data_IF_731823436923
#
_entry.id   IF_731823436923
#
_cell.length_a   1.000
_cell.length_b   1.000
_cell.length_c   1.000
_cell.angle_alpha   90.00
_cell.angle_beta   90.00
_cell.angle_gamma   90.00
#
_symmetry.space_group_name_H-M   'P 1'
#
loop_
_entity.id
_entity.type
_entity.pdbx_description
1 polymer ?
#
# COMPACT_ATOMS: atom_id res chain seq x y z
N UNK A 1 -4.66 12.02 -1.77
CA UNK A 1 -3.94 10.60 -1.10
C UNK A 1 -4.70 9.61 -1.97
N UNK A 2 -5.83 9.40 -1.97
CA UNK A 2 -6.47 8.36 -2.20
C UNK A 2 -6.02 8.03 -3.86
N UNK A 3 -6.15 8.86 -4.32
CA UNK A 3 -5.77 8.81 -5.76
C UNK A 3 -3.92 8.39 -5.87
N UNK A 4 -3.00 8.62 -5.03
CA UNK A 4 -1.87 7.99 -5.02
C UNK A 4 -1.66 6.16 -4.52
N UNK A 5 -2.81 6.06 -4.08
CA UNK A 5 -2.81 4.61 -3.98
C UNK A 5 -3.31 3.69 -5.30
N UNK A 6 -4.11 4.64 -5.96
CA UNK A 6 -4.61 4.46 -7.12
C UNK A 6 -2.84 4.30 -8.17
N UNK A 7 -2.46 5.11 -8.11
CA UNK A 7 -0.82 5.41 -8.50
C UNK A 7 0.15 4.03 -8.44
N UNK A 8 0.14 3.96 -7.01
CA UNK A 8 1.20 2.75 -6.47
C UNK A 8 0.13 1.49 -6.66
N UNK A 9 -0.96 1.03 -6.78
CA UNK A 9 -1.51 0.16 -7.17
C UNK A 9 -1.13 -0.56 -8.91
N UNK A 10 -2.04 0.95 -9.78
CA UNK A 10 -0.54 0.78 -11.40
C UNK A 10 0.31 0.55 -11.41
N UNK A 11 0.92 1.53 -10.71
CA UNK A 11 2.82 1.24 -10.89
C UNK A 11 3.22 -0.08 -10.62
N UNK A 12 2.50 -1.35 -9.84
CA UNK A 12 2.75 -2.65 -9.36
C UNK A 12 2.62 -3.00 -10.01
N UNK A 13 1.37 -2.97 -11.07
CA UNK A 13 1.14 -4.16 -12.39
C UNK A 13 2.37 -4.15 -13.84
N UNK A 14 3.24 -2.75 -13.30
CA UNK A 14 4.31 -2.51 -14.65
C UNK A 14 5.59 -3.45 -14.10
N UNK A 15 5.55 -3.63 -12.62
CA UNK A 15 6.46 -4.13 -12.29
C UNK A 15 7.39 -5.78 -13.21
N UNK A 16 6.89 -6.28 -13.89
CA UNK A 16 7.45 -6.94 -15.25
C UNK A 16 8.37 -6.47 -16.15
N UNK A 17 7.58 -5.45 -16.16
CA UNK A 17 8.57 -4.33 -17.22
C UNK A 17 9.50 -3.87 -16.78
N UNK A 18 9.41 -3.09 -15.63
CA UNK A 18 10.25 -2.65 -15.32
C UNK A 18 11.13 -3.29 -14.30
N UNK A 19 10.98 -4.24 -13.95
CA UNK A 19 12.45 -5.38 -13.55
C UNK A 19 13.03 -5.80 -14.58
N UNK A 20 12.68 -6.38 -15.84
CA UNK A 20 13.23 -6.80 -17.29
C UNK A 20 14.60 -5.53 -17.58
N UNK A 21 13.60 -4.31 -17.44
CA UNK A 21 14.82 -3.47 -17.88
C UNK A 21 15.91 -3.22 -16.53
N UNK A 22 15.54 -3.67 -15.54
CA UNK A 22 16.29 -3.54 -14.23
C UNK A 22 17.35 -4.97 -14.54
N UNK A 23 17.13 -5.26 -14.99
CA UNK A 23 17.54 -6.95 -15.13
C UNK A 23 18.97 -6.51 -16.12
N UNK A 24 18.59 -5.85 -17.08
CA UNK A 24 19.80 -5.75 -18.03
C UNK A 24 20.79 -4.61 -17.79
N UNK A 25 20.07 -3.64 -17.08
CA UNK A 25 20.95 -2.44 -16.49
C UNK A 25 22.04 -2.37 -15.44
N UNK A 26 21.39 -2.92 -14.34
CA UNK A 26 21.95 -3.42 -13.12
C UNK A 26 21.53 -4.79 -12.18
N UNK A 27 21.69 -5.71 -13.12
CA UNK A 27 21.17 -7.18 -12.78
C UNK A 27 21.49 -7.85 -11.12
N UNK A 28 22.31 -7.11 -10.54
CA UNK A 28 21.87 -7.42 -9.12
C UNK A 28 21.03 -6.30 -8.03
N UNK A 29 20.04 -5.29 -8.88
CA UNK A 29 18.97 -4.70 -8.21
C UNK A 29 17.57 -5.92 -8.31
N UNK A 30 17.93 -6.69 -9.52
CA UNK A 30 17.13 -7.27 -10.41
C UNK A 30 15.70 -7.64 -9.20
N UNK A 31 14.47 -7.82 -8.96
CA UNK A 31 13.41 -8.72 -8.52
C UNK A 31 14.14 -9.94 -9.24
N UNK A 32 13.56 -11.09 -7.70
CA UNK A 32 13.35 -12.69 -8.06
C UNK A 32 11.84 -12.63 -8.89
N UNK A 33 11.75 -13.66 -9.75
CA UNK A 33 10.53 -13.89 -10.34
C UNK A 33 8.97 -14.09 -9.29
N UNK A 34 9.73 -14.67 -7.91
CA UNK A 34 8.63 -14.45 -7.18
C UNK A 34 8.11 -13.00 -6.48
N UNK A 35 9.20 -12.50 -6.23
CA UNK A 35 9.08 -10.87 -5.76
C UNK A 35 8.07 -9.88 -6.57
N UNK A 36 8.07 -10.58 -8.44
CA UNK A 36 7.78 -9.82 -9.44
C UNK A 36 5.96 -10.09 -8.93
N UNK A 37 6.15 -11.37 -8.96
CA UNK A 37 4.39 -11.89 -9.22
C UNK A 37 3.90 -11.52 -7.89
N UNK A 38 4.25 -11.32 -6.16
CA UNK A 38 3.92 -10.84 -5.60
C UNK A 38 4.09 -9.18 -5.63
N UNK A 39 4.53 -8.76 -6.37
CA UNK A 39 4.16 -6.93 -6.50
C UNK A 39 3.10 -7.04 -6.83
N UNK A 40 2.79 -7.37 -8.29
CA UNK A 40 1.49 -7.61 -8.71
C UNK A 40 0.46 -7.84 -7.87
N UNK A 41 0.45 -8.85 -7.38
CA UNK A 41 -0.78 -9.18 -6.21
C UNK A 41 -0.98 -8.26 -5.24
N UNK A 42 0.10 -7.97 -5.15
CA UNK A 42 -0.04 -6.81 -3.96
C UNK A 42 -0.44 -5.12 -4.00
N UNK A 43 -0.04 -5.05 -5.64
CA UNK A 43 -0.89 -3.51 -6.36
C UNK A 43 -2.52 -3.63 -6.63
N UNK A 44 -2.60 -4.98 -7.26
CA UNK A 44 -4.09 -5.81 -7.23
C UNK A 44 -4.96 -5.43 -5.66
N UNK A 45 -4.41 -5.96 -4.66
CA UNK A 45 -4.82 -5.65 -3.29
C UNK A 45 -5.13 -4.40 -2.80
N UNK A 46 -4.32 -3.10 -3.31
CA UNK A 46 -4.31 -1.98 -2.87
C UNK A 46 -5.24 -1.26 -3.58
N UNK A 47 -5.15 -2.04 -4.87
CA UNK A 47 -5.92 -1.21 -6.18
C UNK A 47 -8.00 -1.41 -5.33
N UNK A 48 -8.31 -2.95 -5.08
CA UNK A 48 -9.12 -3.60 -4.57
C UNK A 48 -9.78 -2.78 -2.95
N UNK A 49 -9.09 -2.39 -2.33
CA UNK A 49 -9.16 -1.43 -1.16
C UNK A 49 -9.34 -0.09 -1.52
N UNK A 50 -8.60 0.50 -2.07
CA UNK A 50 -9.24 1.48 -2.68
C UNK A 50 -10.29 1.89 -3.47
N UNK A 51 -10.79 1.10 -4.04
CA UNK A 51 -12.12 1.10 -4.58
C UNK A 51 -13.36 1.06 -3.51
N UNK A 52 -12.72 -0.07 -2.80
CA UNK A 52 -13.85 -0.51 -1.78
C UNK A 52 -13.97 0.53 -0.71
N UNK A 53 -12.95 1.21 -0.38
CA UNK A 53 -13.30 2.51 0.28
C UNK A 53 -14.37 3.66 0.07
N UNK A 54 -14.74 3.71 -1.76
CA UNK A 54 -16.16 4.58 -1.98
C UNK A 54 -17.05 3.58 -2.10
N UNK A 55 -17.20 2.22 -2.24
CA UNK A 55 -18.17 1.48 -2.28
C UNK A 55 -18.22 0.79 -0.78
N UNK A 56 -17.87 0.22 0.38
CA UNK A 56 -17.78 -0.60 1.43
C UNK A 56 -17.26 0.54 2.73
N UNK A 57 -16.84 1.44 2.57
CA UNK A 57 -16.67 2.55 3.60
C UNK A 57 -15.82 2.01 4.44
N UNK A 58 -16.60 2.05 5.76
CA UNK A 58 -15.71 1.44 6.70
C UNK A 58 -14.44 0.02 6.64
N UNK A 59 -15.18 -0.83 5.88
CA UNK A 59 -15.01 -1.91 5.79
C UNK A 59 -13.65 -2.53 5.52
N UNK A 60 -13.29 -1.81 4.29
CA UNK A 60 -12.58 -1.44 3.06
C UNK A 60 -11.26 -0.25 3.92
N UNK A 61 -11.95 1.01 4.54
CA UNK A 61 -10.88 1.47 5.47
C UNK A 61 -10.15 0.64 6.89
N UNK A 62 -10.90 -0.29 7.46
CA UNK A 62 -9.91 -1.23 8.10
C UNK A 62 -8.85 -2.09 7.64
N UNK A 63 -9.00 -2.81 6.02
CA UNK A 63 -8.59 -3.31 5.29
C UNK A 63 -7.09 -2.39 4.91
N UNK A 64 -7.45 -1.52 4.42
CA UNK A 64 -6.21 -0.58 4.08
C UNK A 64 -5.39 -0.30 6.02
N UNK A 65 -5.67 -0.26 6.74
CA UNK A 65 -5.03 -0.05 7.85
C UNK A 65 -4.09 -1.44 8.41
N UNK A 66 -4.59 -2.28 7.36
CA UNK A 66 -4.22 -4.03 8.15
C UNK A 66 -3.26 -3.99 6.85
N UNK A 67 -3.54 -3.74 5.67
CA UNK A 67 -2.43 -4.00 4.60
C UNK A 67 -1.08 -3.14 4.44
N UNK A 68 -1.52 -1.92 5.23
CA UNK A 68 0.10 -1.01 4.81
C UNK A 68 1.28 -2.25 6.41
N UNK A 69 0.91 -2.21 7.29
CA UNK A 69 1.80 -2.54 8.42
C UNK A 69 1.46 -4.65 7.70
N UNK A 70 1.00 -4.93 7.02
CA UNK A 70 1.18 -7.10 7.01
C UNK A 70 2.06 -6.34 5.88
N UNK A 71 2.15 -5.78 4.47
CA UNK A 71 2.94 -5.52 3.78
C UNK A 71 4.37 -5.11 4.00
N UNK A 72 4.34 -4.49 5.02
CA UNK A 72 5.79 -3.85 5.68
C UNK A 72 6.60 -5.40 6.47
N UNK A 73 6.12 -5.85 7.07
CA UNK A 73 6.21 -6.85 7.78
C UNK A 73 6.93 -8.03 6.46
N UNK A 74 6.04 -8.32 5.71
CA UNK A 74 6.50 -9.07 5.10
C UNK A 74 7.95 -8.58 3.78
N UNK A 75 7.71 -7.15 3.87
CA UNK A 75 8.97 -6.63 3.36
C UNK A 75 10.17 -7.00 4.26
N UNK A 76 9.94 -6.88 5.29
CA UNK A 76 11.46 -7.34 6.01
C UNK A 76 11.82 -8.40 6.10
N UNK A 77 10.97 -9.55 6.23
CA UNK A 77 11.41 -10.69 6.32
C UNK A 77 11.69 -11.50 4.52
N UNK A 78 11.80 -10.67 3.96
CA UNK A 78 12.28 -10.65 2.15
C UNK A 78 13.39 -10.47 2.49
N UNK A 79 14.00 -9.55 3.30
CA UNK A 79 14.80 -8.07 2.57
C UNK A 79 16.71 -9.12 2.86
N UNK A 80 17.17 -8.60 1.68
CA UNK A 80 18.42 -8.63 1.70
C UNK A 80 19.52 -7.54 3.05
N UNK A 81 20.00 -8.17 4.04
CA UNK A 81 20.84 -7.22 4.99
C UNK A 81 21.83 -7.35 4.85
N UNK A 82 22.58 -7.75 3.61
CA UNK A 82 24.07 -7.45 3.20
C UNK A 82 23.90 -6.15 2.63
N UNK A 83 22.84 -5.65 2.31
CA UNK A 83 22.83 -4.06 1.49
C UNK A 83 22.35 -3.11 2.55
N UNK A 84 23.20 -3.06 3.61
CA UNK A 84 22.81 -1.98 4.92
C UNK A 84 21.95 -0.94 5.03
N UNK A 85 23.10 0.31 3.78
CA UNK A 85 22.13 1.38 3.29
C UNK A 85 21.06 1.68 3.06
N UNK A 86 20.79 0.51 1.75
CA UNK A 86 19.47 0.31 1.29
C UNK A 86 18.17 0.38 2.10
N UNK A 87 18.46 -1.61 2.60
CA UNK A 87 17.95 -1.87 4.32
C UNK A 87 17.51 -0.59 5.02
N UNK A 88 18.46 0.04 5.81
CA UNK A 88 18.23 0.89 6.56
C UNK A 88 17.05 2.04 5.72
N UNK A 89 17.52 2.57 4.56
CA UNK A 89 16.85 3.66 3.78
C UNK A 89 14.73 3.01 3.97
N UNK A 90 14.87 1.92 3.48
CA UNK A 90 13.36 1.00 3.78
C UNK A 90 12.75 0.95 4.74
N UNK A 91 13.72 0.35 5.85
CA UNK A 91 12.57 0.09 7.34
C UNK A 91 12.55 1.79 7.77
N UNK A 92 13.13 2.72 7.65
CA UNK A 92 12.67 4.35 8.01
C UNK A 92 11.44 4.25 6.97
N UNK A 93 11.80 4.42 5.70
CA UNK A 93 10.38 4.93 4.41
C UNK A 93 8.83 3.83 4.97
N UNK A 94 9.59 2.75 5.43
CA UNK A 94 7.93 1.87 5.61
C UNK A 94 7.34 2.51 7.25
N UNK A 95 8.14 2.56 7.72
CA UNK A 95 8.06 3.38 9.23
C UNK A 95 6.88 4.27 9.20
N UNK A 96 7.36 5.06 8.12
CA UNK A 96 6.73 6.46 8.07
C UNK A 96 5.60 6.27 7.27
N UNK A 97 5.75 5.55 5.88
CA UNK A 97 4.21 4.88 5.28
C UNK A 97 3.05 4.69 6.29
N UNK A 98 3.26 3.66 6.91
CA UNK A 98 2.49 3.26 8.06
C UNK A 98 2.18 4.77 8.86
N UNK A 99 2.70 4.94 9.58
CA UNK A 99 2.39 6.39 10.27
C UNK A 99 1.24 7.53 9.14
N UNK A 100 1.73 7.51 7.96
CA UNK A 100 0.60 8.28 7.04
C UNK A 100 -0.12 7.74 6.73
N UNK A 101 -0.51 6.19 6.89
CA UNK A 101 -1.55 5.75 6.43
C UNK A 101 -2.60 5.60 7.67
N UNK A 102 -1.88 5.04 9.02
CA UNK A 102 -2.63 5.99 9.96
C UNK A 102 -3.28 6.99 9.93
N UNK A 103 -2.75 7.42 10.00
CA UNK A 103 -3.54 9.58 9.63
C UNK A 103 -4.44 9.12 8.50
N UNK A 104 -4.36 8.76 7.25
CA UNK A 104 -5.30 8.66 6.50
C UNK A 104 -6.52 7.74 6.94
N UNK A 105 -6.49 6.64 7.61
CA UNK A 105 -7.20 6.33 8.02
C UNK A 105 -8.32 6.05 8.84
N UNK A 106 -7.34 6.98 10.17
CA UNK A 106 -8.63 8.06 10.99
C UNK A 106 -9.50 9.46 10.16
N UNK A 107 -8.54 9.90 9.29
CA UNK A 107 -9.51 10.64 8.66
C UNK A 107 -10.37 10.50 7.73
N UNK A 108 -10.56 9.58 7.65
CA UNK A 108 -11.63 9.06 6.45
C UNK A 108 -12.74 8.46 7.24
N UNK A 109 -12.56 7.77 8.62
CA UNK A 109 -13.11 6.98 9.80
C UNK A 109 -13.64 8.15 10.38
N UNK A 110 -13.40 9.63 10.81
CA UNK A 110 -13.72 10.65 10.99
C UNK A 110 -14.90 10.96 9.82
N UNK A 111 -14.60 11.25 9.19
CA UNK A 111 -15.17 11.78 7.71
C UNK A 111 -16.65 10.61 7.41
N UNK A 112 -16.51 9.62 7.46
CA UNK A 112 -17.59 8.19 7.34
C UNK A 112 -18.19 8.48 8.84
N UNK A 113 -17.54 8.57 9.92
CA UNK A 113 -18.77 8.82 11.00
C UNK A 113 -19.63 10.38 11.11
N UNK A 114 -19.03 11.39 10.73
CA UNK A 114 -19.76 12.75 10.52
C UNK A 114 -20.94 12.47 9.39
N UNK A 115 -20.52 12.01 8.15
CA UNK A 115 -21.77 12.02 7.45
C UNK A 115 -22.82 10.86 7.28
N UNK A 116 -22.46 10.54 8.62
CA UNK A 116 -23.57 9.26 9.46
C UNK A 116 -24.68 9.78 10.62
N UNK A 117 -23.43 10.47 11.22
CA UNK A 117 -24.33 11.75 12.38
C UNK A 117 -25.37 12.76 11.49
N UNK A 118 -24.65 13.99 10.35
CA UNK A 118 -25.27 14.34 9.65
C UNK A 118 -26.84 13.66 9.00
N UNK A 119 -26.67 12.43 8.82
CA UNK A 119 -27.86 11.66 7.69
C UNK A 119 -28.79 11.55 8.59
N UNK A 120 -28.71 11.14 9.99
CA UNK A 120 -29.12 10.73 10.95
C UNK A 120 -29.95 11.85 11.51
N UNK A 121 -29.70 13.07 11.54
CA UNK A 121 -30.00 14.36 12.27
C UNK A 121 -31.30 14.94 11.34
N UNK A 122 -31.06 14.74 9.49
CA UNK A 122 -31.53 15.05 8.69
C UNK A 122 -32.98 14.15 8.40
N UNK A 123 -32.95 13.00 8.68
CA UNK A 123 -33.84 11.87 8.70
C UNK A 123 -34.76 11.61 10.06
N UNK A 124 -34.42 13.01 11.12
CA UNK A 124 -35.95 13.09 11.70
C UNK A 124 -36.47 14.29 12.22
#
# INVERSE_FOLDING_TARGET
>A
MLVLYILGGIGSLFTPLTNKTTAQMFPELALSNGMVVFSIISGIILLVITIGIFMWKKVAVYALAVYYPVNFLLGLITMDYSMAPVVIGSIIGGVIGIIITYLIVFSILKKIKYNEEVENTMNV
#
